data_IF_192006404140
#
_entry.id   IF_192006404140
#
_cell.length_a   1.000
_cell.length_b   1.000
_cell.length_c   1.000
_cell.angle_alpha   90.00
_cell.angle_beta   90.00
_cell.angle_gamma   90.00
#
_symmetry.space_group_name_H-M   'P 1'
#
loop_
_entity.id
_entity.type
_entity.pdbx_description
1 polymer ?
#
# COMPACT_ATOMS: atom_id res chain seq x y z
N UNK A 1 15.20 14.17 -7.67
CA UNK A 1 13.58 14.65 -7.68
C UNK A 1 12.48 13.18 -7.59
N UNK A 2 11.70 13.62 -6.77
CA UNK A 2 10.89 13.23 -6.29
C UNK A 2 9.81 12.62 -7.46
N UNK A 3 9.30 11.23 -7.76
CA UNK A 3 8.17 10.81 -8.71
C UNK A 3 6.99 10.65 -8.28
N UNK A 4 6.19 11.14 -8.19
CA UNK A 4 4.43 10.94 -7.86
C UNK A 4 4.02 9.50 -8.22
N UNK A 5 5.10 8.68 -9.10
CA UNK A 5 4.79 7.68 -9.34
C UNK A 5 5.55 6.66 -9.03
N UNK A 6 6.11 7.28 -8.11
CA UNK A 6 6.66 6.29 -7.04
C UNK A 6 5.98 5.60 -5.43
N UNK A 7 5.26 6.64 -5.50
CA UNK A 7 3.82 5.78 -4.71
C UNK A 7 2.49 5.45 -5.01
N UNK A 8 2.07 4.74 -4.13
CA UNK A 8 0.67 3.93 -4.61
C UNK A 8 0.15 3.97 -3.51
N UNK A 9 -1.34 4.67 -3.27
CA UNK A 9 -2.47 4.42 -2.33
C UNK A 9 -3.42 2.97 -2.19
N UNK A 10 -3.08 3.04 -0.79
CA UNK A 10 -3.87 1.69 -0.62
C UNK A 10 -4.88 1.59 0.06
N UNK A 11 -6.26 1.44 -0.45
CA UNK A 11 -7.52 1.25 0.65
C UNK A 11 -8.07 0.23 1.08
N UNK A 12 -7.34 -0.69 0.13
CA UNK A 12 -7.77 -2.12 0.76
C UNK A 12 -6.84 -2.16 2.42
N UNK A 13 -7.28 -2.57 3.38
CA UNK A 13 -6.59 -2.70 4.66
C UNK A 13 -6.15 -3.98 4.55
N UNK A 14 -6.83 -5.38 3.55
CA UNK A 14 -5.74 -6.60 3.85
C UNK A 14 -4.73 -6.92 3.20
N UNK A 15 -4.44 -5.83 1.81
CA UNK A 15 -3.44 -5.99 0.86
C UNK A 15 -2.77 -4.92 1.98
N UNK A 16 -2.83 -3.89 2.76
CA UNK A 16 -2.04 -3.12 3.63
C UNK A 16 -1.14 -3.83 4.33
N UNK A 17 -1.69 -4.51 5.31
CA UNK A 17 -1.35 -5.30 6.35
C UNK A 17 -0.51 -6.08 5.91
N UNK A 18 -1.00 -7.12 4.63
CA UNK A 18 -0.23 -8.06 3.81
C UNK A 18 1.04 -7.13 3.40
N UNK A 19 1.42 -5.79 3.06
CA UNK A 19 2.53 -5.37 3.17
C UNK A 19 3.65 -5.05 3.85
N UNK A 20 2.87 -4.41 5.09
CA UNK A 20 3.44 -4.73 6.52
C UNK A 20 3.98 -5.48 6.89
N UNK A 21 3.31 -6.64 7.10
CA UNK A 21 3.71 -8.05 7.20
C UNK A 21 5.17 -8.48 6.62
N UNK A 22 5.58 -8.12 5.56
CA UNK A 22 6.67 -8.57 4.66
C UNK A 22 7.28 -7.67 4.98
N UNK A 23 7.30 -6.31 5.75
CA UNK A 23 8.78 -6.06 5.73
C UNK A 23 8.58 -4.35 5.35
N UNK A 24 7.02 -3.79 4.56
CA UNK A 24 7.17 -2.77 4.26
C UNK A 24 6.50 -1.98 5.22
N UNK A 25 6.86 -0.25 4.80
CA UNK A 25 6.75 0.32 5.80
C UNK A 25 5.75 1.43 5.26
N UNK A 26 4.67 2.00 5.46
CA UNK A 26 4.06 3.01 5.01
C UNK A 26 5.07 4.30 5.16
N UNK A 27 4.88 4.93 3.75
CA UNK A 27 5.57 6.53 3.41
C UNK A 27 5.30 7.51 4.15
N UNK A 28 4.33 7.88 4.37
CA UNK A 28 3.62 8.44 5.66
C UNK A 28 2.44 8.37 6.56
N UNK A 29 2.07 9.03 7.51
CA UNK A 29 1.12 8.47 8.34
C UNK A 29 -0.07 8.40 7.32
N UNK A 30 -1.14 7.04 7.91
CA UNK A 30 -2.48 6.80 7.07
C UNK A 30 -3.51 7.66 7.52
N UNK A 31 -3.87 7.87 6.47
CA UNK A 31 -4.96 8.99 6.32
C UNK A 31 -6.32 8.68 6.40
N UNK A 32 -7.29 9.30 6.58
CA UNK A 32 -8.64 9.37 6.55
C UNK A 32 -9.29 10.10 5.17
N UNK A 33 -10.08 9.34 4.06
CA UNK A 33 -10.35 10.22 3.34
C UNK A 33 -11.62 10.96 3.91
N UNK A 34 -11.54 12.28 3.61
CA UNK A 34 -12.26 13.22 4.58
C UNK A 34 -14.06 13.07 3.61
N UNK A 35 -13.81 12.82 2.54
CA UNK A 35 -15.55 12.56 2.16
C UNK A 35 -15.73 10.88 1.96
N UNK A 36 -15.00 9.97 1.83
CA UNK A 36 -15.72 8.51 1.85
C UNK A 36 -15.36 7.73 3.33
N UNK A 37 -14.65 8.50 4.12
CA UNK A 37 -14.49 8.03 5.60
C UNK A 37 -13.18 6.66 4.96
N UNK A 38 -12.69 6.87 4.02
CA UNK A 38 -11.75 5.56 4.18
C UNK A 38 -10.56 5.56 4.60
N UNK A 39 -9.91 4.59 4.70
CA UNK A 39 -8.55 4.92 5.52
C UNK A 39 -7.72 4.71 4.15
N UNK A 40 -6.72 5.34 3.65
CA UNK A 40 -5.38 4.66 2.97
C UNK A 40 -4.28 5.01 3.47
N UNK A 41 -3.23 4.09 3.33
CA UNK A 41 -1.62 3.89 3.40
C UNK A 41 -1.30 3.88 2.18
N UNK A 42 -0.09 4.82 2.13
CA UNK A 42 0.86 5.24 1.20
C UNK A 42 2.39 4.51 0.95
N UNK A 43 2.26 3.51 0.12
CA UNK A 43 3.33 2.55 0.33
C UNK A 43 4.51 2.73 -1.17
N UNK A 44 5.59 2.80 -1.05
CA UNK A 44 6.46 2.81 -2.03
C UNK A 44 6.04 1.59 -3.34
N UNK A 45 5.98 2.13 -4.26
CA UNK A 45 5.59 1.25 -5.29
C UNK A 45 6.50 0.43 -5.94
N UNK A 46 7.58 0.32 -5.77
CA UNK A 46 9.03 -0.03 -6.16
C UNK A 46 8.78 -1.13 -5.11
N UNK A 47 8.89 -1.03 -3.70
CA UNK A 47 9.01 -2.08 -3.30
C UNK A 47 7.42 -2.97 -2.68
N UNK A 48 5.94 -2.38 -3.15
CA UNK A 48 5.04 -3.07 -3.33
C UNK A 48 5.10 -3.74 -4.84
N UNK A 49 5.29 -3.76 -5.80
CA UNK A 49 5.60 -4.11 -7.07
C UNK A 49 6.41 -5.48 -6.43
N UNK A 50 7.11 -5.92 -5.57
CA UNK A 50 8.10 -6.88 -5.83
C UNK A 50 6.72 -7.93 -4.91
N UNK A 51 5.95 -7.35 -4.27
CA UNK A 51 4.90 -8.77 -3.36
C UNK A 51 3.33 -8.44 -4.09
N UNK A 52 3.44 -7.61 -5.16
CA UNK A 52 1.96 -7.72 -6.11
C UNK A 52 1.50 -8.83 -6.19
N UNK A 53 2.44 -9.91 -6.63
CA UNK A 53 2.72 -11.56 -7.53
C UNK A 53 1.94 -12.03 -5.77
N UNK A 54 2.57 -12.04 -4.81
CA UNK A 54 2.30 -12.79 -3.97
C UNK A 54 0.81 -12.89 -3.65
N UNK A 55 0.78 -11.23 -3.23
CA UNK A 55 -0.77 -10.80 -3.09
C UNK A 55 -1.66 -11.69 -4.01
N UNK A 56 -1.50 -11.36 -5.50
CA UNK A 56 -2.54 -11.72 -6.15
C UNK A 56 -2.70 -13.61 -6.04
N UNK A 57 -1.39 -13.74 -5.64
CA UNK A 57 -1.66 -15.58 -5.59
C UNK A 57 -1.64 -16.08 -4.65
N UNK A 58 -2.36 -15.28 -3.72
CA UNK A 58 -2.33 -15.73 -1.93
C UNK A 58 -3.27 -17.00 -2.25
N UNK A 59 -4.51 -16.80 -3.06
CA UNK A 59 -5.64 -17.00 -2.49
C UNK A 59 -5.75 -18.74 -3.75
N UNK A 60 -4.37 -19.00 -4.43
CA UNK A 60 -3.96 -19.70 -5.78
C UNK A 60 -3.44 -21.39 -4.65
#
# INVERSE_FOLDING_TARGET
MTNNNDKVYIYDLERAYFYIENGIRPLEVPREHYTTKRVCFCFSKKETNNLYNKWLNRYK
#
